data_IF_833292032335
#
_entry.id   IF_833292032335
#
_cell.length_a   1.000
_cell.length_b   1.000
_cell.length_c   1.000
_cell.angle_alpha   90.00
_cell.angle_beta   90.00
_cell.angle_gamma   90.00
#
_symmetry.space_group_name_H-M   'P 1'
#
loop_
_entity.id
_entity.type
_entity.pdbx_description
1 polymer ?
#
# COMPACT_ATOMS: atom_id res chain seq x y z
N UNK A 1 -37.55 9.99 22.28
CA UNK A 1 -36.83 8.77 22.81
C UNK A 1 -37.15 8.02 21.22
N UNK A 2 -37.50 7.78 20.42
CA UNK A 2 -38.30 6.63 19.02
C UNK A 2 -36.75 7.48 17.68
N UNK A 3 -36.51 8.34 18.46
CA UNK A 3 -35.58 9.16 16.80
C UNK A 3 -33.95 8.51 17.57
N UNK A 4 -33.83 9.04 18.77
CA UNK A 4 -32.58 8.73 19.42
C UNK A 4 -32.14 7.41 18.95
N UNK A 5 -33.28 6.14 20.14
CA UNK A 5 -32.96 4.80 19.41
C UNK A 5 -32.76 4.36 17.96
N UNK A 6 -33.33 4.72 17.02
CA UNK A 6 -33.19 4.36 15.76
C UNK A 6 -32.17 4.90 15.44
N UNK A 7 -31.38 6.21 15.69
CA UNK A 7 -30.05 6.76 15.29
C UNK A 7 -29.11 5.69 15.44
N UNK A 8 -28.95 5.09 16.97
CA UNK A 8 -28.18 3.95 17.50
C UNK A 8 -28.01 2.60 16.88
N UNK A 9 -29.42 2.37 16.53
CA UNK A 9 -29.80 0.85 16.20
C UNK A 9 -28.86 1.39 14.39
N UNK A 10 -29.24 2.03 13.66
CA UNK A 10 -28.72 2.33 12.50
C UNK A 10 -26.98 2.57 12.37
N UNK A 11 -26.41 2.41 13.82
CA UNK A 11 -24.85 2.29 13.87
C UNK A 11 -24.10 1.21 14.42
N UNK A 12 -25.81 -0.13 14.25
CA UNK A 12 -25.17 -1.58 15.36
C UNK A 12 -24.81 -2.18 13.65
N UNK A 13 -24.24 -2.97 13.99
CA UNK A 13 -23.70 -3.95 12.54
C UNK A 13 -25.42 -4.78 12.55
N UNK A 14 -25.59 -5.15 11.30
CA UNK A 14 -27.25 -5.84 11.16
C UNK A 14 -26.90 -7.12 12.03
N UNK A 15 -25.82 -7.63 12.33
CA UNK A 15 -25.88 -9.25 12.45
C UNK A 15 -26.35 -8.79 14.06
N UNK A 16 -25.52 -7.85 14.87
CA UNK A 16 -26.40 -7.70 16.08
C UNK A 16 -27.69 -7.54 16.20
N UNK A 17 -28.43 -6.86 15.32
CA UNK A 17 -29.89 -6.61 15.87
C UNK A 17 -31.10 -7.82 15.14
N UNK A 18 -30.50 -8.96 14.67
CA UNK A 18 -31.25 -10.26 14.16
C UNK A 18 -31.62 -10.73 15.40
N UNK A 19 -33.31 -11.04 15.55
CA UNK A 19 -33.60 -11.78 16.81
C UNK A 19 -34.06 -11.09 17.84
N UNK A 20 -33.57 -9.73 18.12
CA UNK A 20 -33.58 -8.59 19.07
C UNK A 20 -34.80 -7.93 18.83
N UNK A 21 -35.79 -7.79 19.93
CA UNK A 21 -37.22 -7.58 19.91
C UNK A 21 -37.15 -5.82 20.80
N UNK A 22 -36.57 -6.15 22.00
CA UNK A 22 -36.55 -5.03 23.07
C UNK A 22 -35.42 -4.05 22.86
N UNK A 23 -36.22 -2.44 23.09
CA UNK A 23 -35.31 -1.86 23.57
C UNK A 23 -34.11 -1.72 24.60
N UNK A 24 -34.07 -2.76 25.12
CA UNK A 24 -33.38 -3.10 26.09
C UNK A 24 -31.85 -4.34 25.46
N UNK A 25 -32.32 -5.17 24.88
CA UNK A 25 -31.55 -5.54 23.78
C UNK A 25 -30.63 -4.94 23.21
N UNK A 26 -31.27 -3.91 22.32
CA UNK A 26 -30.88 -3.35 21.30
C UNK A 26 -29.79 -2.11 22.47
N UNK A 27 -29.83 -1.87 23.55
CA UNK A 27 -28.71 -0.80 24.27
C UNK A 27 -27.93 -2.38 24.96
N UNK A 28 -28.09 -3.48 24.97
CA UNK A 28 -27.08 -4.12 25.47
C UNK A 28 -25.94 -4.42 24.23
N UNK A 29 -26.34 -4.47 23.14
CA UNK A 29 -25.68 -5.04 21.90
C UNK A 29 -24.92 -3.82 21.93
N UNK A 30 -25.50 -2.35 21.60
CA UNK A 30 -24.80 -1.15 21.58
C UNK A 30 -23.42 -0.93 22.87
N UNK A 31 -23.44 -1.61 23.99
CA UNK A 31 -22.10 -1.58 25.15
C UNK A 31 -21.85 -3.09 24.23
N UNK A 32 -21.86 -3.64 23.68
CA UNK A 32 -21.09 -4.56 23.22
C UNK A 32 -20.22 -4.14 22.14
N UNK A 33 -20.83 -3.73 21.11
CA UNK A 33 -20.17 -3.60 20.22
C UNK A 33 -19.38 -1.91 20.40
N UNK A 34 -19.32 -1.00 21.57
CA UNK A 34 -18.50 -0.15 22.06
C UNK A 34 -17.22 -0.93 22.37
N UNK A 35 -17.34 -1.83 23.01
CA UNK A 35 -16.55 -2.71 23.61
C UNK A 35 -15.59 -3.45 22.90
N UNK A 36 -16.28 -3.57 21.44
CA UNK A 36 -15.12 -4.74 20.43
C UNK A 36 -14.28 -3.45 19.83
N UNK A 37 -15.26 -2.17 19.32
CA UNK A 37 -14.17 -1.06 18.63
C UNK A 37 -13.34 -0.77 19.71
N UNK A 38 -13.28 -0.27 21.22
CA UNK A 38 -12.92 0.01 21.57
C UNK A 38 -11.64 -1.15 21.86
N UNK A 39 -11.59 -2.61 21.98
CA UNK A 39 -10.53 -3.49 21.43
C UNK A 39 -9.88 -3.86 20.14
N UNK A 40 -10.50 -3.85 19.20
CA UNK A 40 -10.25 -3.34 17.68
C UNK A 40 -9.13 -1.82 17.48
N UNK A 41 -9.32 -0.81 17.87
CA UNK A 41 -8.13 0.21 17.90
C UNK A 41 -7.03 -0.07 18.41
N UNK A 42 -7.48 -0.76 20.09
CA UNK A 42 -6.57 -1.39 20.67
C UNK A 42 -5.44 -2.58 20.01
N UNK A 43 -5.74 -2.94 19.35
CA UNK A 43 -4.96 -4.28 18.39
C UNK A 43 -4.92 -3.41 17.08
N UNK A 44 -5.64 -2.56 16.67
CA UNK A 44 -4.64 -2.00 15.39
C UNK A 44 -3.78 -1.17 15.76
N UNK A 45 -3.79 -0.23 17.24
CA UNK A 45 -2.85 1.03 17.25
C UNK A 45 -1.39 -0.51 17.64
N UNK A 46 -1.41 -1.27 18.52
CA UNK A 46 -0.51 -2.10 18.63
C UNK A 46 0.01 -2.88 17.46
N UNK A 47 -0.63 -3.03 16.56
CA UNK A 47 0.24 -3.60 15.11
C UNK A 47 0.53 -2.64 14.43
N UNK A 48 -0.15 -1.50 14.34
CA UNK A 48 0.70 0.20 13.67
C UNK A 48 2.08 0.40 14.65
N UNK A 49 2.29 0.04 15.80
CA UNK A 49 3.31 0.39 16.37
C UNK A 49 4.11 -0.45 16.22
N UNK A 50 3.74 -2.07 16.00
CA UNK A 50 4.71 -3.14 15.82
C UNK A 50 5.56 -2.86 14.28
N UNK A 51 4.53 -2.31 13.52
CA UNK A 51 5.10 -2.08 12.28
C UNK A 51 6.22 -0.97 12.30
N UNK A 52 5.75 0.37 12.84
CA UNK A 52 6.55 1.47 13.24
C UNK A 52 7.97 0.97 13.45
N UNK A 53 8.04 0.39 14.67
CA UNK A 53 9.48 0.14 15.45
C UNK A 53 10.07 -1.25 14.23
N UNK A 54 9.16 -1.91 13.62
CA UNK A 54 10.10 -2.65 12.08
C UNK A 54 10.89 -1.95 11.45
N UNK A 55 10.33 -1.21 10.95
CA UNK A 55 10.90 0.82 10.49
C UNK A 55 11.65 1.12 10.61
N UNK A 56 11.52 1.48 12.20
CA UNK A 56 12.76 2.36 12.91
C UNK A 56 13.74 1.60 13.20
N UNK A 57 13.69 0.08 13.42
CA UNK A 57 15.05 -0.29 14.09
C UNK A 57 16.19 -0.49 12.56
N UNK A 58 15.81 -0.43 11.76
CA UNK A 58 16.45 -0.56 10.49
C UNK A 58 17.07 1.13 10.49
N UNK A 59 17.05 2.08 11.40
CA UNK A 59 17.65 3.01 11.34
C UNK A 59 18.80 4.00 12.01
N UNK A 60 19.02 3.01 13.24
CA UNK A 60 19.34 3.37 14.36
C UNK A 60 20.99 3.11 14.23
N UNK A 61 21.87 2.46 13.08
CA UNK A 61 22.84 1.52 12.80
C UNK A 61 23.92 2.94 11.57
N UNK A 62 23.55 4.01 11.55
CA UNK A 62 24.55 4.73 10.59
C UNK A 62 24.92 5.95 10.83
N UNK A 63 25.78 6.16 11.94
CA UNK A 63 26.94 7.09 12.26
C UNK A 63 28.13 6.79 12.71
N UNK A 64 28.66 5.89 11.32
CA UNK A 64 29.91 6.01 10.73
C UNK A 64 31.04 6.06 10.10
N UNK A 65 31.57 6.85 9.34
CA UNK A 65 32.73 6.81 8.72
C UNK A 65 32.89 5.95 7.33
N UNK A 66 33.02 7.00 6.07
CA UNK A 66 33.95 6.65 5.07
C UNK A 66 33.78 5.60 4.03
N UNK A 67 34.03 6.88 2.75
CA UNK A 67 34.87 6.21 1.58
C UNK A 67 34.29 4.79 0.50
N UNK A 68 34.51 5.71 -0.77
CA UNK A 68 35.14 5.03 -1.40
C UNK A 68 34.91 3.24 -1.55
N UNK A 69 34.08 2.58 -2.17
CA UNK A 69 34.29 1.57 -3.71
C UNK A 69 33.31 0.34 -4.00
N UNK A 70 33.47 -0.16 -5.37
CA UNK A 70 32.64 -0.82 -6.08
C UNK A 70 32.50 -1.74 -5.23
N UNK A 71 31.14 -2.81 -5.69
CA UNK A 71 30.58 -3.75 -5.91
C UNK A 71 30.02 -4.59 -4.72
N UNK A 72 28.85 -4.55 -4.62
CA UNK A 72 28.44 -5.70 -3.42
C UNK A 72 27.05 -5.19 -2.68
N UNK A 73 26.12 -6.16 -2.97
CA UNK A 73 24.44 -6.16 -3.17
C UNK A 73 24.35 -5.43 -2.15
N UNK A 74 24.10 -4.56 -1.83
CA UNK A 74 23.71 -3.74 -0.42
C UNK A 74 22.03 -3.29 -0.18
N UNK A 75 20.89 -4.72 -0.02
CA UNK A 75 19.90 -4.20 0.35
C UNK A 75 19.41 -2.83 1.01
N UNK A 76 19.11 -1.97 0.04
CA UNK A 76 18.52 -1.03 0.20
C UNK A 76 17.16 -0.59 1.17
N UNK A 77 17.39 -0.14 2.59
CA UNK A 77 16.27 0.07 2.67
C UNK A 77 15.61 0.92 2.35
N UNK A 78 14.14 0.41 1.76
CA UNK A 78 12.88 1.21 1.85
C UNK A 78 12.41 2.34 1.76
N UNK A 79 13.57 3.04 0.90
CA UNK A 79 13.24 4.72 0.19
C UNK A 79 14.15 4.68 -1.35
N UNK A 80 14.37 3.52 -2.04
CA UNK A 80 14.73 4.07 -3.66
C UNK A 80 13.38 3.37 -4.66
N UNK A 81 13.81 3.60 -5.53
CA UNK A 81 13.21 3.69 -7.00
C UNK A 81 13.30 2.20 -7.24
N UNK A 82 12.44 1.54 -7.80
CA UNK A 82 12.27 0.25 -8.05
C UNK A 82 11.80 -0.04 -9.51
N UNK A 83 12.02 -1.01 -10.28
CA UNK A 83 11.25 -1.90 -11.24
C UNK A 83 11.59 -3.12 -11.53
N UNK A 84 10.31 -3.59 -12.19
CA UNK A 84 9.54 -4.45 -11.63
C UNK A 84 9.46 -5.08 -13.36
N UNK A 85 9.83 -6.48 -13.82
CA UNK A 85 9.19 -6.95 -15.01
C UNK A 85 8.12 -8.12 -14.72
N UNK A 86 7.68 -7.97 -15.38
CA UNK A 86 6.54 -9.08 -15.18
C UNK A 86 5.40 -9.99 -16.92
N UNK A 87 5.93 -11.44 -17.21
CA UNK A 87 5.50 -11.73 -18.22
C UNK A 87 3.82 -11.02 -18.51
N UNK A 88 3.51 -10.90 -19.63
CA UNK A 88 2.40 -10.54 -19.97
C UNK A 88 1.48 -11.54 -21.06
N UNK A 89 0.61 -11.11 -21.28
CA UNK A 89 -0.19 -11.88 -22.49
C UNK A 89 0.55 -11.66 -23.75
N UNK A 90 0.37 -10.52 -24.34
CA UNK A 90 0.94 -10.02 -25.70
C UNK A 90 2.56 -9.92 -25.28
N UNK A 91 3.39 -10.08 -24.25
CA UNK A 91 4.53 -9.20 -23.80
C UNK A 91 5.32 -9.32 -22.23
N UNK A 92 5.59 -8.12 -22.35
CA UNK A 92 5.82 -7.58 -20.83
C UNK A 92 5.31 -6.24 -20.58
N UNK A 93 5.39 -7.15 -19.14
CA UNK A 93 4.83 -5.64 -17.80
C UNK A 93 5.76 -5.03 -17.38
N UNK A 94 5.72 -3.88 -17.59
CA UNK A 94 6.89 -3.36 -16.76
C UNK A 94 6.86 -1.84 -15.63
N UNK A 95 6.26 -2.14 -14.31
CA UNK A 95 6.15 -1.21 -12.95
C UNK A 95 7.24 -0.80 -12.61
N UNK A 96 7.82 0.30 -12.72
CA UNK A 96 8.15 1.45 -11.95
C UNK A 96 7.63 1.45 -10.46
N UNK A 97 8.06 2.30 -9.99
CA UNK A 97 8.00 3.05 -8.58
C UNK A 97 8.89 4.18 -7.87
N UNK A 98 8.76 5.23 -7.85
CA UNK A 98 9.90 6.22 -7.35
C UNK A 98 9.30 7.18 -6.71
N UNK A 99 9.95 7.79 -5.96
CA UNK A 99 9.82 9.29 -4.84
C UNK A 99 9.91 10.17 -5.56
N UNK A 100 9.14 11.23 -5.10
CA UNK A 100 9.26 12.75 -5.69
C UNK A 100 10.90 13.11 -5.40
N UNK A 101 11.97 13.01 -6.31
CA UNK A 101 12.58 13.27 -5.88
C UNK A 101 13.68 12.98 -6.49
N UNK A 102 13.80 11.29 -6.33
CA UNK A 102 14.43 10.15 -6.84
C UNK A 102 14.50 9.43 -7.68
N UNK A 103 13.57 9.48 -8.80
CA UNK A 103 12.83 8.59 -9.90
C UNK A 103 13.86 8.35 -10.76
N UNK A 104 13.33 7.09 -11.54
CA UNK A 104 14.10 6.87 -12.67
C UNK A 104 13.34 7.51 -13.65
N UNK A 105 13.65 8.23 -14.34
CA UNK A 105 13.47 9.06 -15.72
C UNK A 105 12.22 8.11 -16.57
N UNK A 106 10.77 8.48 -16.90
CA UNK A 106 9.75 7.26 -17.78
C UNK A 106 10.90 7.09 -18.73
N UNK A 107 10.98 8.28 -19.45
CA UNK A 107 12.17 8.68 -20.56
C UNK A 107 13.27 7.35 -21.53
N UNK A 108 14.07 6.91 -19.84
CA UNK A 108 15.02 6.23 -20.14
C UNK A 108 14.38 4.79 -20.16
N UNK A 109 13.00 4.51 -19.38
CA UNK A 109 12.50 2.80 -19.20
C UNK A 109 12.08 2.79 -20.71
N UNK A 110 11.38 3.99 -21.14
CA UNK A 110 10.68 3.68 -22.67
C UNK A 110 11.93 3.29 -23.29
N UNK A 111 12.76 4.31 -23.48
CA UNK A 111 14.22 3.60 -24.56
C UNK A 111 14.72 2.37 -24.14
N UNK A 112 14.80 2.06 -23.24
CA UNK A 112 15.31 0.47 -22.70
C UNK A 112 14.40 -0.47 -23.24
N UNK A 113 13.43 -0.21 -23.31
CA UNK A 113 12.02 -0.75 -24.08
C UNK A 113 11.85 -1.43 -25.29
N UNK A 114 12.37 0.04 -26.03
CA UNK A 114 12.47 0.00 -27.25
C UNK A 114 13.76 -0.47 -27.53
N UNK A 115 14.88 -0.68 -27.08
CA UNK A 115 16.45 -1.07 -27.16
C UNK A 115 15.89 -2.77 -26.76
N UNK A 116 14.91 -2.91 -26.61
CA UNK A 116 14.89 -4.84 -26.67
C UNK A 116 13.81 -4.95 -27.22
N UNK A 117 13.50 -3.71 -28.27
CA UNK A 117 12.61 -4.94 -29.76
C UNK A 117 11.11 -4.83 -28.90
N UNK A 118 11.03 -4.10 -27.95
CA UNK A 118 9.34 -3.96 -27.45
C UNK A 118 8.97 -2.76 -28.20
N UNK A 119 7.37 -2.38 -28.06
CA UNK A 119 6.29 -1.30 -28.49
C UNK A 119 5.51 -1.17 -26.89
N UNK A 120 6.14 0.19 -26.46
CA UNK A 120 4.60 0.37 -25.63
C UNK A 120 2.83 0.23 -25.97
N UNK A 121 2.46 0.13 -25.60
CA UNK A 121 0.95 -0.24 -26.39
C UNK A 121 0.28 0.64 -24.75
N UNK A 122 0.71 0.49 -23.59
CA UNK A 122 -0.32 1.60 -23.11
C UNK A 122 0.84 1.54 -21.48
N UNK A 123 0.35 2.85 -21.04
CA UNK A 123 1.26 3.77 -20.02
C UNK A 123 0.19 4.18 -19.17
N UNK A 124 0.23 3.48 -17.68
CA UNK A 124 -0.71 4.31 -16.66
C UNK A 124 0.02 4.77 -15.21
N UNK A 125 0.09 6.04 -15.19
CA UNK A 125 0.79 6.73 -14.20
C UNK A 125 -0.05 6.82 -13.34
N UNK A 126 0.35 6.30 -11.61
CA UNK A 126 -0.60 6.84 -10.53
C UNK A 126 0.09 7.06 -9.42
N UNK A 127 -0.14 8.25 -9.18
CA UNK A 127 0.54 9.19 -7.36
C UNK A 127 -0.15 8.35 -6.56
N UNK A 128 0.79 7.66 -5.28
CA UNK A 128 -0.26 7.05 -3.87
C UNK A 128 0.94 7.62 -2.63
N UNK A 129 0.53 8.15 -1.77
CA UNK A 129 1.71 8.72 -0.93
C UNK A 129 2.85 9.21 -0.82
N UNK A 130 3.02 10.59 -2.30
CA UNK A 130 3.37 11.32 -2.72
C UNK A 130 5.00 10.18 -3.38
N UNK A 131 4.41 8.93 -4.23
CA UNK A 131 5.14 8.04 -4.55
C UNK A 131 4.20 7.79 -6.17
N UNK A 132 5.32 7.84 -6.89
CA UNK A 132 4.70 7.87 -8.15
C UNK A 132 4.96 6.02 -8.88
N UNK A 133 3.75 5.57 -9.44
CA UNK A 133 3.91 3.87 -9.93
C UNK A 133 3.71 4.22 -11.76
N UNK A 134 4.56 3.62 -12.10
CA UNK A 134 4.10 3.74 -13.76
C UNK A 134 3.90 2.25 -14.34
N UNK A 135 3.05 1.93 -14.65
CA UNK A 135 3.02 0.50 -15.46
C UNK A 135 2.68 0.66 -16.94
N UNK A 136 3.67 -0.21 -17.59
CA UNK A 136 3.32 -0.05 -19.18
C UNK A 136 3.95 -1.45 -19.34
N UNK A 137 2.48 -1.21 -20.29
CA UNK A 137 1.99 -2.87 -21.17
C UNK A 137 3.28 -2.62 -22.46
N UNK A 138 4.05 -3.39 -22.61
CA UNK A 138 5.03 -4.02 -24.05
C UNK A 138 4.33 -5.20 -24.64
N UNK A 139 4.53 -5.14 -26.12
CA UNK A 139 4.55 -6.01 -27.08
C UNK A 139 5.78 -6.10 -27.71
N UNK A 140 5.85 -7.09 -28.17
CA UNK A 140 6.92 -7.83 -28.74
C UNK A 140 6.79 -6.69 -30.51
N UNK A 141 7.86 -6.23 -30.85
CA UNK A 141 7.96 -5.48 -31.82
C UNK A 141 8.09 -6.46 -32.93
N UNK A 142 6.68 -7.13 -33.70
CA UNK A 142 6.82 -7.42 -35.00
C UNK A 142 7.56 -6.68 -36.06
N UNK A 143 8.05 -7.18 -36.46
CA UNK A 143 9.35 -6.41 -37.48
C UNK A 143 8.72 -7.49 -39.22
#
# INVERSE_FOLDING_TARGET
MSTLHSSLISLLPHHSLKGKRSMSDHMGEAVNYIKHLESNIGELSSKRDKLKRSSSSSAVDQQQHSTNTTGGSRRRNGSGSSVTVRPHSAGVEVVTSSDKGGGFELSRVVEAVIQEGFDVTSCVSTQRQARFYNTMQCQVRIS
#
